data_IF_846755571650
#
_entry.id   IF_846755571650
#
_cell.length_a   1.000
_cell.length_b   1.000
_cell.length_c   1.000
_cell.angle_alpha   90.00
_cell.angle_beta   90.00
_cell.angle_gamma   90.00
#
_symmetry.space_group_name_H-M   'P 1'
#
loop_
_entity.id
_entity.type
_entity.pdbx_description
1 polymer ?
#
# COMPACT_ATOMS: atom_id res chain seq x y z
N UNK A 1 -25.30 7.71 -30.11
CA UNK A 1 -25.77 8.53 -30.25
C UNK A 1 -26.09 9.45 -29.04
N UNK A 2 -25.15 10.57 -28.24
CA UNK A 2 -25.24 11.52 -27.15
C UNK A 2 -26.00 12.09 -26.29
N UNK A 3 -27.08 11.80 -25.77
CA UNK A 3 -27.59 13.15 -25.47
C UNK A 3 -27.09 13.92 -23.96
N UNK A 4 -26.76 15.05 -24.30
CA UNK A 4 -26.32 16.14 -23.48
C UNK A 4 -27.15 16.99 -23.29
N UNK A 5 -27.11 18.09 -21.91
CA UNK A 5 -27.97 19.31 -21.56
C UNK A 5 -27.02 19.93 -20.96
N UNK A 6 -27.16 21.25 -20.92
CA UNK A 6 -26.39 22.02 -20.03
C UNK A 6 -27.22 22.69 -18.90
N UNK A 7 -26.02 22.45 -17.66
CA UNK A 7 -26.89 23.80 -16.75
C UNK A 7 -25.62 24.74 -16.34
N UNK A 8 -25.64 25.84 -16.69
CA UNK A 8 -25.67 27.38 -15.52
C UNK A 8 -24.65 27.21 -14.41
N UNK A 9 -23.55 28.22 -15.11
CA UNK A 9 -22.56 28.96 -14.20
C UNK A 9 -23.39 29.79 -13.14
N UNK A 10 -22.85 29.37 -11.82
CA UNK A 10 -22.67 30.72 -10.78
C UNK A 10 -21.03 30.44 -10.33
N UNK A 11 -20.48 31.65 -10.49
CA UNK A 11 -18.81 32.10 -9.86
C UNK A 11 -19.25 32.68 -8.44
N UNK A 12 -18.57 31.76 -7.56
CA UNK A 12 -18.36 33.04 -6.13
C UNK A 12 -16.53 32.23 -6.03
N UNK A 13 -16.16 33.22 -5.81
CA UNK A 13 -14.69 33.49 -6.13
C UNK A 13 -14.52 34.32 -4.47
N UNK A 14 -14.24 32.83 -3.38
CA UNK A 14 -14.09 33.50 -1.81
C UNK A 14 -12.77 33.52 -1.99
N UNK A 15 -12.10 34.56 -1.72
CA UNK A 15 -10.83 35.12 -1.10
C UNK A 15 -10.40 35.50 0.38
N UNK A 16 -9.29 35.33 0.58
CA UNK A 16 -8.90 35.88 1.79
C UNK A 16 -9.36 34.57 3.13
N UNK A 17 -8.38 34.01 3.91
CA UNK A 17 -7.03 34.87 4.57
C UNK A 17 -5.53 34.43 4.73
N UNK A 18 -4.34 34.80 4.50
CA UNK A 18 -3.78 34.39 4.82
C UNK A 18 -3.27 34.44 6.44
N UNK A 19 -2.64 34.09 7.00
CA UNK A 19 -2.80 34.10 8.19
C UNK A 19 -1.69 32.78 8.92
N UNK A 20 -0.44 32.28 9.34
CA UNK A 20 0.64 33.58 9.43
C UNK A 20 1.94 32.67 9.87
N UNK A 21 3.28 32.64 9.44
CA UNK A 21 3.99 32.50 9.68
C UNK A 21 4.95 32.41 11.32
N UNK A 22 4.70 31.55 11.90
CA UNK A 22 5.61 31.08 13.36
C UNK A 22 6.89 31.26 13.25
N UNK A 23 7.63 32.36 13.66
CA UNK A 23 8.88 31.96 13.48
C UNK A 23 9.41 33.30 14.74
N UNK A 24 9.95 32.70 15.62
CA UNK A 24 11.36 34.02 15.93
C UNK A 24 12.34 32.54 15.74
N UNK A 25 13.69 33.48 14.86
CA UNK A 25 14.62 34.20 15.22
C UNK A 25 15.54 33.42 16.41
N UNK A 26 16.76 33.43 16.08
CA UNK A 26 18.23 34.04 15.83
C UNK A 26 19.31 33.13 15.14
N UNK A 27 19.85 33.34 14.49
CA UNK A 27 21.38 33.84 13.87
C UNK A 27 22.40 32.85 14.53
N UNK A 28 23.07 32.95 13.75
CA UNK A 28 24.59 32.75 13.56
C UNK A 28 25.29 32.42 12.21
N UNK A 29 25.81 33.09 11.41
CA UNK A 29 26.77 33.55 10.51
C UNK A 29 27.71 32.93 10.77
N UNK A 30 28.85 31.69 9.83
CA UNK A 30 29.49 32.27 9.31
C UNK A 30 30.35 31.40 7.92
N UNK A 31 30.33 31.66 6.88
CA UNK A 31 32.08 30.67 6.04
C UNK A 31 31.61 29.36 5.20
N UNK A 32 31.74 29.37 4.08
CA UNK A 32 32.18 28.53 3.21
C UNK A 32 33.59 28.54 2.96
N UNK A 33 34.29 26.95 2.75
CA UNK A 33 34.73 26.50 1.24
C UNK A 33 34.92 24.72 0.96
N UNK A 34 34.53 24.48 0.29
CA UNK A 34 34.61 23.12 -0.64
C UNK A 34 35.54 22.45 -0.15
N UNK A 35 35.27 20.83 0.20
CA UNK A 35 35.71 19.83 -0.07
C UNK A 35 35.29 18.17 -1.14
N UNK A 36 35.43 18.34 -2.03
CA UNK A 36 35.21 17.23 -2.34
C UNK A 36 35.78 15.99 -2.09
N UNK A 37 34.99 15.21 -1.76
CA UNK A 37 35.64 14.03 -1.90
C UNK A 37 34.44 12.33 -1.74
N UNK A 38 34.26 11.75 -2.50
CA UNK A 38 33.71 10.51 -2.85
C UNK A 38 33.22 9.51 -1.15
N UNK A 39 32.23 9.57 -1.11
CA UNK A 39 31.55 8.64 -0.18
C UNK A 39 30.60 8.10 -0.90
N UNK A 40 30.69 6.58 -1.41
CA UNK A 40 29.74 5.68 -1.86
C UNK A 40 29.50 4.88 -0.39
N UNK A 41 28.81 5.92 0.35
CA UNK A 41 28.29 5.17 1.78
C UNK A 41 27.19 4.34 1.30
N UNK A 42 27.17 3.37 0.91
CA UNK A 42 26.10 1.90 0.81
C UNK A 42 25.43 2.17 2.02
N UNK A 43 24.08 2.42 1.10
CA UNK A 43 22.38 2.66 1.53
C UNK A 43 22.12 1.71 2.78
N UNK A 44 22.17 1.83 4.33
CA UNK A 44 21.79 0.73 5.09
C UNK A 44 20.73 -0.03 4.04
N UNK A 45 21.01 -1.22 3.49
CA UNK A 45 19.51 -1.88 3.40
C UNK A 45 18.57 -2.30 4.67
N UNK A 46 17.81 -0.96 4.31
CA UNK A 46 16.42 -0.77 5.32
C UNK A 46 15.99 -2.64 5.55
N UNK A 47 16.43 -2.96 6.65
CA UNK A 47 15.63 -4.24 7.31
C UNK A 47 13.59 -3.35 7.37
N UNK A 48 13.25 -3.88 5.95
CA UNK A 48 11.83 -4.03 6.01
C UNK A 48 10.78 -4.25 7.40
N UNK A 49 10.62 -3.16 8.06
CA UNK A 49 9.65 -3.74 9.14
C UNK A 49 8.76 -4.89 9.21
N UNK A 50 8.08 -4.35 7.91
CA UNK A 50 7.07 -5.69 7.28
C UNK A 50 8.23 -7.17 6.86
N UNK A 51 7.86 -8.25 7.42
CA UNK A 51 8.04 -9.27 7.19
C UNK A 51 7.45 -10.51 6.76
N UNK A 52 7.33 -11.55 5.60
CA UNK A 52 6.98 -12.53 4.96
C UNK A 52 5.74 -13.14 6.42
N UNK A 53 6.34 -13.29 7.72
CA UNK A 53 5.70 -13.39 8.63
C UNK A 53 4.84 -12.31 9.13
N UNK A 54 5.08 -10.86 8.94
CA UNK A 54 3.73 -10.44 9.42
C UNK A 54 2.84 -10.47 8.07
N UNK A 55 2.88 -10.48 6.76
CA UNK A 55 2.17 -10.83 5.95
C UNK A 55 1.17 -11.98 6.22
N UNK A 56 1.58 -12.69 6.25
CA UNK A 56 1.09 -14.03 6.67
C UNK A 56 0.00 -14.26 7.84
N UNK A 57 0.34 -13.14 9.12
CA UNK A 57 -0.78 -12.86 10.16
C UNK A 57 -1.43 -12.16 9.89
N UNK A 58 -1.45 -10.86 8.57
CA UNK A 58 -2.82 -10.33 8.29
C UNK A 58 -3.71 -11.19 7.37
N UNK A 59 -2.84 -11.97 6.48
CA UNK A 59 -3.92 -12.64 5.74
C UNK A 59 -4.33 -14.16 6.50
N UNK A 60 -4.05 -14.38 7.51
CA UNK A 60 -4.75 -15.19 8.39
C UNK A 60 -6.25 -14.64 9.12
N UNK A 61 -5.75 -13.15 9.32
CA UNK A 61 -7.21 -12.45 10.19
C UNK A 61 -8.26 -12.35 8.65
N UNK A 62 -7.83 -11.65 7.37
CA UNK A 62 -8.43 -12.06 6.79
C UNK A 62 -9.41 -12.99 6.22
N UNK A 63 -8.45 -14.09 6.48
CA UNK A 63 -9.70 -15.64 5.99
C UNK A 63 -10.13 -15.68 7.19
N UNK A 64 -9.94 -15.37 8.91
CA UNK A 64 -10.74 -15.58 9.79
C UNK A 64 -12.45 -14.58 9.66
N UNK A 65 -12.12 -13.49 9.20
CA UNK A 65 -13.40 -12.84 8.56
C UNK A 65 -14.05 -13.43 7.76
N UNK A 66 -13.27 -13.59 6.68
CA UNK A 66 -14.14 -14.06 5.69
C UNK A 66 -15.12 -15.45 5.73
N UNK A 67 -14.23 -15.89 6.60
CA UNK A 67 -14.99 -17.65 7.42
C UNK A 67 -15.76 -17.03 8.41
N UNK A 68 -15.95 -16.11 8.73
CA UNK A 68 -17.46 -15.71 9.86
C UNK A 68 -18.17 -14.99 9.28
N UNK A 69 -17.84 -14.51 7.63
CA UNK A 69 -19.04 -13.93 6.95
C UNK A 69 -19.09 -12.23 7.09
N UNK A 70 -18.09 -11.82 7.53
CA UNK A 70 -17.61 -10.54 7.53
C UNK A 70 -16.80 -9.66 7.06
N UNK A 71 -17.42 -8.92 5.72
CA UNK A 71 -16.89 -9.03 4.65
C UNK A 71 -16.16 -7.09 4.86
N UNK A 72 -17.08 -6.83 5.59
CA UNK A 72 -16.78 -5.54 6.33
C UNK A 72 -14.64 -5.48 6.37
N UNK A 73 -14.66 -6.27 7.88
CA UNK A 73 -13.74 -6.51 8.56
C UNK A 73 -12.86 -7.47 7.86
N UNK A 74 -12.91 -8.34 7.12
CA UNK A 74 -12.30 -8.63 5.93
C UNK A 74 -11.81 -8.16 4.74
N UNK A 75 -12.34 -6.60 4.51
CA UNK A 75 -11.61 -5.27 3.90
C UNK A 75 -11.11 -4.93 4.69
N UNK A 76 -11.34 -4.72 5.97
CA UNK A 76 -10.24 -3.94 6.29
C UNK A 76 -9.04 -4.64 6.66
N UNK A 77 -8.87 -5.98 7.44
CA UNK A 77 -7.61 -6.93 6.96
C UNK A 77 -6.83 -6.84 6.19
N UNK A 78 -7.98 -6.54 4.82
CA UNK A 78 -6.46 -6.59 3.45
C UNK A 78 -6.33 -5.59 3.30
N UNK A 79 -6.82 -4.53 3.66
CA UNK A 79 -6.22 -3.09 3.17
C UNK A 79 -4.99 -3.24 3.79
N UNK A 80 -4.81 -3.48 5.37
CA UNK A 80 -3.38 -3.56 5.60
C UNK A 80 -2.14 -4.46 5.04
N UNK A 81 -3.05 -5.43 4.63
CA UNK A 81 -2.30 -6.38 3.73
C UNK A 81 -1.50 -5.51 2.73
N UNK A 82 -2.44 -4.89 1.70
CA UNK A 82 -2.25 -4.23 0.82
C UNK A 82 -1.05 -3.03 0.80
N UNK A 83 -0.84 -2.45 2.57
CA UNK A 83 -0.56 -1.20 3.03
C UNK A 83 1.16 -2.27 3.08
N UNK A 84 0.61 -3.30 4.08
CA UNK A 84 2.16 -4.29 4.33
C UNK A 84 3.13 -4.36 2.96
N UNK A 85 2.42 -5.43 1.76
CA UNK A 85 2.79 -5.20 1.13
C UNK A 85 3.86 -4.74 0.02
N UNK A 86 3.49 -2.78 0.06
CA UNK A 86 4.12 -2.07 -0.59
C UNK A 86 5.69 -2.02 0.08
N UNK A 87 5.70 -2.50 1.07
CA UNK A 87 7.19 -2.33 1.78
C UNK A 87 7.98 -3.02 1.27
N UNK A 88 7.27 -4.12 0.81
CA UNK A 88 8.48 -5.39 -0.09
C UNK A 88 8.19 -6.12 -0.88
N UNK A 89 7.27 -5.34 -1.64
CA UNK A 89 6.55 -5.80 -3.12
C UNK A 89 7.82 -5.62 -3.97
N UNK A 90 8.68 -4.61 -3.76
CA UNK A 90 10.02 -4.19 -4.57
C UNK A 90 11.30 -5.15 -4.49
N UNK A 91 11.40 -5.62 -3.34
CA UNK A 91 12.42 -6.27 -3.25
C UNK A 91 12.00 -8.12 -3.38
N UNK A 92 10.93 -8.36 -3.92
CA UNK A 92 10.11 -9.59 -4.32
C UNK A 92 10.35 -9.14 -5.41
N UNK A 93 9.87 -8.48 -5.65
CA UNK A 93 10.43 -8.31 -7.66
C UNK A 93 11.40 -8.47 -8.17
N UNK A 94 12.28 -7.46 -7.48
CA UNK A 94 13.98 -7.85 -7.71
C UNK A 94 14.50 -9.69 -7.60
N UNK A 95 14.17 -10.01 -7.20
CA UNK A 95 14.11 -11.48 -7.13
C UNK A 95 13.73 -12.73 -7.42
N UNK A 96 12.47 -12.70 -7.54
CA UNK A 96 11.08 -13.07 -8.52
C UNK A 96 10.22 -12.30 -9.13
N UNK A 97 9.94 -12.17 -10.56
CA UNK A 97 9.07 -11.49 -10.87
C UNK A 97 7.77 -12.40 -10.81
N UNK A 98 7.99 -13.49 -11.48
CA UNK A 98 6.76 -14.58 -10.95
C UNK A 98 6.28 -15.06 -9.62
N UNK A 99 6.69 -14.88 -8.59
CA UNK A 99 6.29 -14.83 -7.10
C UNK A 99 5.43 -12.98 -6.80
N UNK A 100 6.10 -12.32 -7.49
CA UNK A 100 5.76 -10.81 -7.65
C UNK A 100 3.84 -11.04 -8.20
N UNK A 101 3.98 -11.30 -9.46
CA UNK A 101 3.07 -11.18 -10.63
C UNK A 101 1.90 -12.24 -9.63
N UNK A 102 2.15 -13.57 -9.16
CA UNK A 102 1.53 -14.50 -8.60
C UNK A 102 0.65 -13.62 -6.89
N UNK A 103 1.46 -13.12 -6.43
CA UNK A 103 1.19 -12.05 -5.50
C UNK A 103 -0.38 -11.15 -6.25
N UNK A 104 0.28 -10.27 -6.63
CA UNK A 104 -0.91 -9.43 -7.51
C UNK A 104 -1.99 -10.00 -7.74
N UNK A 105 -1.69 -11.15 -8.45
CA UNK A 105 -2.99 -11.64 -9.25
C UNK A 105 -4.02 -12.19 -8.12
N UNK A 106 -3.05 -12.62 -7.04
CA UNK A 106 -3.87 -12.87 -5.97
C UNK A 106 -4.53 -11.61 -5.23
N UNK A 107 -3.93 -10.71 -4.94
CA UNK A 107 -4.62 -9.47 -4.66
C UNK A 107 -5.62 -8.84 -5.88
N UNK A 108 -5.43 -9.01 -6.71
CA UNK A 108 -6.91 -8.07 -7.32
C UNK A 108 -7.97 -8.64 -7.76
N UNK A 109 -7.55 -9.99 -7.03
CA UNK A 109 -8.67 -11.50 -7.16
C UNK A 109 -9.51 -11.31 -6.25
N UNK A 110 -8.86 -10.88 -4.94
CA UNK A 110 -9.45 -10.52 -3.48
C UNK A 110 -10.24 -9.42 -3.43
N UNK A 111 -9.43 -8.44 -4.13
CA UNK A 111 -9.81 -6.68 -3.84
C UNK A 111 -11.04 -6.62 -4.09
N UNK A 112 -11.36 -7.19 -5.90
CA UNK A 112 -12.15 -7.38 -6.99
C UNK A 112 -13.61 -8.19 -6.03
N UNK A 113 -13.70 -9.42 -5.47
CA UNK A 113 -14.58 -9.72 -4.82
C UNK A 113 -15.27 -9.67 -3.74
N UNK A 114 -14.10 -8.65 -2.78
CA UNK A 114 -14.64 -7.81 -1.75
C UNK A 114 -15.43 -6.52 -1.86
N UNK A 115 -15.08 -5.86 -3.14
CA UNK A 115 -15.39 -4.96 -3.91
C UNK A 115 -16.92 -5.59 -4.43
N UNK A 116 -17.20 -6.66 -4.79
CA UNK A 116 -18.40 -7.19 -5.36
C UNK A 116 -19.45 -6.46 -4.52
N UNK A 117 -20.67 -6.21 -5.33
CA UNK A 117 -22.49 -6.22 -4.11
C UNK A 117 -22.58 -7.47 -3.15
N UNK A 118 -22.09 -8.61 -3.78
CA UNK A 118 -22.27 -9.89 -3.17
C UNK A 118 -21.08 -10.58 -3.06
N UNK A 119 -19.85 -10.51 -2.05
CA UNK A 119 -18.84 -11.16 -1.90
C UNK A 119 -19.20 -12.63 -1.65
N UNK A 120 -18.67 -13.40 -2.60
CA UNK A 120 -18.36 -14.98 -2.60
C UNK A 120 -17.40 -15.64 -1.01
N UNK A 121 -17.79 -16.11 -0.22
CA UNK A 121 -17.08 -16.69 1.00
C UNK A 121 -16.15 -17.71 -0.14
N UNK A 122 -16.27 -18.74 -0.40
CA UNK A 122 -15.42 -19.58 -1.00
C UNK A 122 -14.29 -19.32 -2.31
N UNK A 123 -14.71 -18.16 -3.25
CA UNK A 123 -14.24 -17.37 -3.90
C UNK A 123 -13.00 -17.08 -3.25
N UNK A 124 -13.50 -15.72 -2.35
CA UNK A 124 -11.97 -15.55 -1.12
C UNK A 124 -11.14 -16.28 -0.58
N UNK A 125 -11.88 -17.23 0.10
CA UNK A 125 -10.91 -18.19 0.61
C UNK A 125 -9.98 -19.03 -0.46
N UNK A 126 -10.28 -19.16 -1.76
CA UNK A 126 -9.80 -19.68 -2.20
C UNK A 126 -8.53 -18.53 -2.91
N UNK A 127 -8.83 -17.67 -3.23
CA UNK A 127 -7.34 -16.59 -3.63
C UNK A 127 -7.49 -15.87 -2.02
N UNK A 128 -7.53 -16.10 -1.23
CA UNK A 128 -6.80 -16.08 0.21
C UNK A 128 -5.41 -17.02 0.53
N UNK A 129 -5.90 -18.48 -0.07
CA UNK A 129 -4.89 -19.52 -0.08
C UNK A 129 -4.20 -19.21 -0.99
N UNK A 130 -4.23 -19.12 -1.91
CA UNK A 130 -3.32 -19.03 -3.24
C UNK A 130 -2.51 -17.88 -3.01
N UNK A 131 -2.76 -16.91 -2.25
CA UNK A 131 -1.91 -15.59 -1.91
C UNK A 131 -1.11 -16.45 -0.39
N UNK A 132 -1.43 -17.06 0.35
CA UNK A 132 -0.63 -17.24 1.23
C UNK A 132 0.65 -18.62 0.69
N UNK A 133 -0.08 -19.28 0.10
CA UNK A 133 0.86 -20.38 -0.52
C UNK A 133 1.82 -19.46 -1.31
N UNK A 134 1.88 -18.66 -2.34
CA UNK A 134 2.94 -18.29 -2.67
C UNK A 134 3.67 -17.13 -1.56
N UNK A 135 3.04 -16.12 -0.52
CA UNK A 135 4.35 -16.17 0.70
C UNK A 135 4.56 -16.94 1.50
N UNK A 136 4.33 -18.20 1.15
CA UNK A 136 5.14 -19.47 1.82
C UNK A 136 6.30 -19.86 0.86
N UNK A 137 6.16 -19.78 -0.31
CA UNK A 137 7.39 -19.80 -1.27
C UNK A 137 8.19 -19.19 -1.07
N UNK A 138 8.22 -17.82 -1.00
CA UNK A 138 8.84 -16.80 -0.96
C UNK A 138 9.63 -16.70 0.28
N UNK A 139 9.14 -17.01 1.22
CA UNK A 139 10.06 -17.23 2.71
C UNK A 139 10.76 -18.25 2.38
N UNK A 140 10.88 -19.28 1.52
CA UNK A 140 11.08 -20.54 1.44
C UNK A 140 12.58 -20.60 0.50
N UNK A 141 12.54 -19.50 -0.06
CA UNK A 141 13.54 -19.18 -1.49
C UNK A 141 15.09 -18.02 -0.88
#
# INVERSE_FOLDING_TARGET
>A
MKNFKPMLIIASISLLALVGCNKPEQSATETTPAATSNSTKKVPRQKSTVSNAGLLAVVSKTKIAVTSGNFVQSKKEFDKFEDAWKEVEDGIKAKSRDNYEAVEKSMDEISGELKAAKPQKDKLLASLKSLEKTINTISKS
#
